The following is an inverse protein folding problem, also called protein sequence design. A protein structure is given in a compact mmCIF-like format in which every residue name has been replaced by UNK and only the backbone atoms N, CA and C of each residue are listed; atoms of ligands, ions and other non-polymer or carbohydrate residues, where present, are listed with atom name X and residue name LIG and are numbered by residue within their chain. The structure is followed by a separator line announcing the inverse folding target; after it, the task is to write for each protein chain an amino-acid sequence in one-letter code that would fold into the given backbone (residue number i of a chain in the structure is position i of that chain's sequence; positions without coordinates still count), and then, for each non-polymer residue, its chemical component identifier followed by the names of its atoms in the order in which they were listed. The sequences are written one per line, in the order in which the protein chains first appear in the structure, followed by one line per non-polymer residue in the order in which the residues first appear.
data_IF_142754905166
#
_entry.id   IF_142754905166
#
_cell.length_a   1.000
_cell.length_b   1.000
_cell.length_c   1.000
_cell.angle_alpha   90.00
_cell.angle_beta   90.00
_cell.angle_gamma   90.00
#
_symmetry.space_group_name_H-M   'P 1'
#
loop_
_entity.id
_entity.type
_entity.pdbx_description
1 polymer ?
#
# COMPACT_ATOMS: atom_id res chain seq x y z
N UNK A 1 -4.78 23.13 -1.07
CA UNK A 1 -5.41 21.91 -0.48
C UNK A 1 -6.36 21.23 0.36
N UNK A 2 -7.02 20.83 0.50
CA UNK A 2 -7.36 20.10 2.07
C UNK A 2 -6.53 19.80 3.05
N UNK A 3 -7.13 19.71 4.17
CA UNK A 3 -5.66 19.05 5.48
C UNK A 3 -6.76 17.43 5.65
N UNK A 4 -5.86 16.78 6.14
CA UNK A 4 -5.58 15.40 6.32
C UNK A 4 -6.87 15.42 7.32
N UNK A 5 -7.24 15.97 8.64
CA UNK A 5 -8.31 16.59 9.22
C UNK A 5 -9.00 16.67 8.85
N UNK A 6 -9.53 17.70 7.67
CA UNK A 6 -10.95 18.05 7.21
C UNK A 6 -11.48 16.33 6.15
N UNK A 7 -10.01 16.09 6.03
CA UNK A 7 -10.35 14.72 4.64
C UNK A 7 -11.47 13.99 5.85
N UNK A 8 -10.10 13.41 7.10
CA UNK A 8 -10.90 12.39 7.67
C UNK A 8 -12.47 13.27 8.35
N UNK A 9 -12.41 14.32 8.71
CA UNK A 9 -13.53 14.64 9.34
C UNK A 9 -15.06 14.06 8.46
N UNK A 10 -14.63 14.15 7.04
CA UNK A 10 -15.97 13.85 6.02
C UNK A 10 -16.42 12.83 6.44
N UNK A 11 -15.63 11.61 7.03
CA UNK A 11 -15.78 9.99 6.98
C UNK A 11 -16.94 9.55 8.41
N UNK A 12 -17.49 8.48 8.28
CA UNK A 12 -18.34 8.14 9.22
C UNK A 12 -17.28 8.00 10.88
N UNK A 13 -17.81 8.21 11.89
CA UNK A 13 -16.79 8.21 13.13
C UNK A 13 -16.27 6.55 13.24
N UNK A 14 -16.51 5.66 12.69
CA UNK A 14 -15.98 4.27 12.63
C UNK A 14 -14.80 4.18 12.04
N UNK A 15 -15.22 4.99 10.54
CA UNK A 15 -13.97 4.77 9.43
C UNK A 15 -12.44 5.84 9.91
N UNK A 16 -13.28 6.97 10.50
CA UNK A 16 -12.32 7.85 11.54
C UNK A 16 -11.37 6.87 12.37
N UNK A 17 -11.45 6.39 12.90
CA UNK A 17 -10.65 5.79 13.92
C UNK A 17 -9.86 4.98 13.47
N UNK A 18 -10.01 4.16 12.19
CA UNK A 18 -9.53 3.09 11.03
C UNK A 18 -8.41 4.10 10.41
N UNK A 19 -8.80 5.03 9.53
CA UNK A 19 -7.93 6.20 9.09
C UNK A 19 -6.88 6.63 9.60
N UNK A 20 -7.24 7.18 10.90
CA UNK A 20 -6.19 8.01 11.82
C UNK A 20 -5.15 7.11 12.37
N UNK A 21 -5.46 5.52 12.18
CA UNK A 21 -4.00 4.41 12.39
C UNK A 21 -3.34 4.33 10.93
N UNK A 22 -4.07 4.45 9.81
CA UNK A 22 -3.47 4.38 8.81
C UNK A 22 -2.35 5.46 8.33
N UNK A 23 -3.12 6.90 8.34
CA UNK A 23 -2.89 7.80 8.31
C UNK A 23 -2.66 9.12 9.22
N UNK A 24 -0.86 9.50 9.57
CA UNK A 24 -0.69 10.50 10.05
C UNK A 24 -0.41 11.78 9.02
N UNK A 25 -0.23 12.89 10.26
CA UNK A 25 0.11 14.31 9.92
C UNK A 25 1.25 14.71 11.34
N UNK A 26 2.61 14.82 10.96
CA UNK A 26 3.77 14.77 11.72
C UNK A 26 4.89 15.72 11.04
N UNK A 27 4.50 16.96 11.85
CA UNK A 27 5.33 18.36 11.35
C UNK A 27 4.95 19.01 9.89
N UNK A 28 3.56 18.80 9.67
CA UNK A 28 3.26 18.90 8.66
C UNK A 28 3.27 18.13 7.37
N UNK A 29 4.14 16.96 7.56
CA UNK A 29 4.26 15.92 6.96
C UNK A 29 3.17 14.39 6.42
N UNK A 30 3.08 14.50 6.10
CA UNK A 30 2.31 13.13 5.94
C UNK A 30 2.83 11.49 5.83
N UNK A 31 2.34 10.57 7.05
CA UNK A 31 3.09 9.33 7.24
C UNK A 31 1.95 8.56 6.72
N UNK A 32 2.69 7.67 6.64
CA UNK A 32 1.07 6.50 6.07
C UNK A 32 2.02 5.40 6.49
N UNK A 33 1.19 4.50 7.03
CA UNK A 33 1.42 3.29 8.43
C UNK A 33 1.02 2.29 7.21
N UNK A 34 2.03 1.60 6.27
CA UNK A 34 1.77 0.82 4.99
C UNK A 34 1.65 -0.50 5.69
N UNK A 35 2.20 -1.06 6.77
CA UNK A 35 1.63 -2.12 7.56
C UNK A 35 0.20 -2.56 7.80
N UNK A 36 -0.08 -1.04 8.73
CA UNK A 36 -1.21 -1.54 9.01
C UNK A 36 -2.54 -1.80 8.10
N UNK A 37 -2.65 -0.97 6.95
CA UNK A 37 -3.13 -1.45 5.37
C UNK A 37 -2.98 -2.55 5.09
N UNK A 38 -1.76 -2.85 4.51
CA UNK A 38 -1.69 -4.23 4.43
C UNK A 38 -2.13 -5.38 5.23
N UNK A 39 -1.89 -5.18 6.51
CA UNK A 39 -2.36 -6.09 7.25
C UNK A 39 -3.91 -6.09 7.27
N UNK A 40 -4.32 -4.74 7.68
CA UNK A 40 -6.13 -4.77 7.42
C UNK A 40 -6.99 -5.57 6.37
N UNK A 41 -5.35 -5.21 4.76
CA UNK A 41 -6.39 -6.15 3.51
C UNK A 41 -6.46 -7.56 3.93
N UNK A 42 -5.32 -7.75 4.60
CA UNK A 42 -5.11 -9.61 5.09
C UNK A 42 -6.00 -10.28 5.70
N UNK A 43 -6.58 -9.43 6.71
CA UNK A 43 -7.46 -9.90 8.05
C UNK A 43 -8.92 -9.73 7.57
N UNK A 44 -8.90 -8.94 6.63
CA UNK A 44 -10.48 -8.21 6.23
C UNK A 44 -10.63 -8.77 5.03
N UNK A 45 -11.47 -9.89 4.38
CA UNK A 45 -11.67 -10.44 3.02
C UNK A 45 -13.54 -10.04 2.73
N UNK A 46 -13.66 -9.59 3.47
CA UNK A 46 -15.44 -9.39 3.14
C UNK A 46 -14.95 -7.66 2.15
N UNK A 47 -15.73 -7.46 1.43
CA UNK A 47 -16.00 -6.22 0.60
C UNK A 47 -16.34 -5.23 1.24
N UNK A 48 -17.16 -5.06 2.59
CA UNK A 48 -17.40 -4.14 3.03
C UNK A 48 -16.70 -3.61 3.94
N UNK A 49 -15.33 -4.18 4.24
CA UNK A 49 -14.35 -3.74 4.93
C UNK A 49 -12.72 -3.56 4.33
N UNK A 50 -13.31 -3.83 2.74
CA UNK A 50 -12.36 -3.53 2.11
C UNK A 50 -12.60 -1.58 1.50
N UNK A 51 -13.79 -1.25 1.82
CA UNK A 51 -14.29 0.08 1.61
C UNK A 51 -13.34 0.77 2.43
N UNK A 52 -12.42 0.23 3.81
CA UNK A 52 -11.84 1.64 4.67
C UNK A 52 -10.85 1.92 3.69
N UNK A 53 -10.06 1.05 3.20
CA UNK A 53 -8.73 0.72 2.04
C UNK A 53 -8.79 1.94 0.99
N UNK A 54 -9.98 1.94 0.22
CA UNK A 54 -10.05 2.38 -0.81
C UNK A 54 -10.79 4.15 -0.51
N UNK A 55 -10.94 4.31 0.81
CA UNK A 55 -11.17 5.67 1.17
C UNK A 55 -9.75 5.65 1.53
N UNK A 56 -9.12 5.41 2.62
CA UNK A 56 -7.59 5.23 3.00
C UNK A 56 -7.00 5.58 1.31
N UNK A 57 -6.97 5.37 0.25
CA UNK A 57 -6.14 5.71 -1.02
C UNK A 57 -6.45 7.11 -1.88
N UNK A 58 -7.92 7.21 -1.26
CA UNK A 58 -9.13 8.52 -2.15
C UNK A 58 -7.89 9.19 -1.21
N UNK A 59 -7.98 9.95 0.30
CA UNK A 59 -7.42 10.63 0.59
C UNK A 59 -6.06 10.58 0.63
N UNK A 60 -5.27 9.86 0.79
CA UNK A 60 -3.79 9.59 -0.02
C UNK A 60 -3.82 10.35 -1.80
N UNK A 61 -4.15 10.16 -2.52
CA UNK A 61 -4.43 10.84 -3.89
C UNK A 61 -5.00 12.29 -3.68
N UNK A 62 -6.04 12.54 -2.74
CA UNK A 62 -5.92 14.04 -2.19
C UNK A 62 -5.07 15.02 -1.52
N UNK A 63 -3.52 13.78 -0.60
CA UNK A 63 -2.83 14.40 -0.35
C UNK A 63 -1.85 14.57 -0.72
N UNK A 64 -1.79 14.03 -2.39
CA UNK A 64 -0.99 13.94 -3.14
C UNK A 64 0.43 12.96 -2.58
N UNK A 65 0.45 11.73 -2.11
CA UNK A 65 0.58 10.86 -1.67
C UNK A 65 0.70 9.88 -2.82
N UNK A 66 -0.71 9.43 -3.19
CA UNK A 66 -1.13 9.23 -4.21
C UNK A 66 -1.11 9.69 -5.31
N UNK A 67 -1.34 8.75 -6.64
CA UNK A 67 -1.65 9.58 -7.74
C UNK A 67 -1.93 8.48 -9.04
N UNK A 68 -2.69 9.55 -9.68
CA UNK A 68 -3.09 8.24 -11.13
C UNK A 68 -2.22 8.72 -12.41
N UNK A 69 -1.38 9.89 -12.23
CA UNK A 69 -0.51 10.15 -13.60
C UNK A 69 0.27 9.57 -12.98
N UNK A 70 1.01 8.75 -14.43
CA UNK A 70 2.18 7.99 -14.51
C UNK A 70 3.77 8.87 -14.57
N UNK A 71 3.49 10.29 -14.63
CA UNK A 71 4.48 11.12 -14.69
C UNK A 71 5.04 11.86 -13.86
N UNK A 72 6.42 11.65 -13.17
CA UNK A 72 7.09 12.00 -12.31
C UNK A 72 6.62 10.63 -11.04
N UNK A 73 5.77 9.77 -11.43
CA UNK A 73 5.38 8.77 -9.98
C UNK A 73 6.04 7.73 -10.19
N UNK A 74 6.16 6.75 -9.39
CA UNK A 74 6.52 5.32 -9.23
C UNK A 74 5.17 4.52 -9.23
N UNK A 75 5.45 3.29 -10.07
CA UNK A 75 4.89 1.81 -9.81
C UNK A 75 5.26 0.91 -9.76
N UNK A 76 4.49 -0.05 -8.66
CA UNK A 76 5.15 -1.06 -8.13
C UNK A 76 4.30 -1.83 -9.17
N UNK A 77 6.08 -2.75 -9.73
CA UNK A 77 5.47 -4.11 -10.54
C UNK A 77 6.29 -4.97 -10.16
N UNK A 78 5.99 -6.48 -10.61
CA UNK A 78 6.70 -7.76 -9.36
C UNK A 78 7.73 -8.23 -9.20
N UNK A 79 8.05 -6.79 -7.76
CA UNK A 79 9.06 -6.96 -7.17
C UNK A 79 9.84 -5.65 -7.47
N UNK A 80 9.58 -4.91 -8.35
CA UNK A 80 10.74 -3.85 -9.10
C UNK A 80 9.93 -2.54 -8.83
N UNK A 81 10.28 -1.60 -9.16
CA UNK A 81 10.36 0.20 -9.10
C UNK A 81 10.20 0.75 -10.11
N UNK A 82 9.38 1.04 -11.11
CA UNK A 82 9.05 1.71 -12.17
C UNK A 82 8.90 2.98 -12.26
N UNK A 83 9.84 4.51 -12.57
CA UNK A 83 9.58 5.63 -12.57
C UNK A 83 9.32 5.65 -14.18
N UNK A 84 7.72 7.05 -13.81
CA UNK A 84 7.60 7.19 -15.19
C UNK A 84 7.11 6.13 -16.34
N UNK A 85 6.20 4.69 -15.48
CA UNK A 85 5.92 4.05 -16.41
C UNK A 85 4.70 4.27 -17.82
N UNK A 86 5.42 3.33 -18.82
CA UNK A 86 5.19 3.52 -20.04
C UNK A 86 3.98 2.71 -20.63
N UNK A 87 2.94 3.11 -21.09
CA UNK A 87 1.22 2.08 -21.22
C UNK A 87 0.58 2.06 -19.98
N UNK A 88 -0.50 2.69 -20.27
CA UNK A 88 -2.01 3.10 -19.26
C UNK A 88 -2.48 1.77 -18.76
N UNK A 89 -1.77 0.83 -17.53
CA UNK A 89 -2.38 -0.16 -16.95
C UNK A 89 -3.41 0.58 -16.08
N UNK A 90 -4.70 0.62 -17.08
CA UNK A 90 -6.03 1.03 -16.27
C UNK A 90 -6.27 0.88 -14.80
N UNK A 91 -6.29 1.40 -14.45
CA UNK A 91 -7.04 2.09 -12.98
C UNK A 91 -5.56 1.52 -12.02
N UNK A 92 -4.47 1.66 -12.85
CA UNK A 92 -3.10 1.89 -11.64
C UNK A 92 -2.26 3.29 -10.30
N UNK A 93 -2.44 2.56 -9.59
CA UNK A 93 -2.10 3.81 -8.19
C UNK A 93 -0.68 3.48 -8.54
N UNK A 94 -0.12 5.07 -8.39
CA UNK A 94 1.27 5.41 -8.39
C UNK A 94 1.57 6.39 -7.26
N UNK A 95 2.92 6.03 -6.71
CA UNK A 95 3.04 6.55 -5.40
C UNK A 95 4.43 7.78 -5.49
N UNK A 96 3.96 9.09 -5.25
CA UNK A 96 4.92 10.19 -5.72
C UNK A 96 5.86 10.04 -5.16
N UNK A 97 6.32 9.43 -4.16
CA UNK A 97 7.72 9.40 -3.41
C UNK A 97 7.85 7.47 -3.37
N UNK A 98 9.63 7.30 -3.73
CA UNK A 98 10.21 5.86 -3.73
C UNK A 98 10.20 5.52 -2.66
N UNK A 99 10.07 6.25 -1.05
CA UNK A 99 10.05 6.02 0.10
C UNK A 99 8.59 4.97 0.12
N UNK A 100 7.83 4.93 0.10
CA UNK A 100 6.12 4.81 0.32
C UNK A 100 5.98 3.76 -0.53
N UNK A 101 6.49 3.93 -2.08
CA UNK A 101 6.12 2.45 -2.42
C UNK A 101 6.79 1.09 -2.14
N UNK A 102 8.37 1.29 -1.91
CA UNK A 102 8.95 0.51 -0.89
C UNK A 102 8.26 0.07 0.23
N UNK A 103 8.10 1.23 1.27
CA UNK A 103 7.31 0.57 2.20
C UNK A 103 6.38 0.19 2.18
N UNK A 104 4.99 0.35 1.25
CA UNK A 104 4.10 -0.42 0.44
C UNK A 104 4.71 -2.12 -0.04
N UNK A 105 5.53 -2.43 -0.48
CA UNK A 105 6.47 -3.18 -1.51
C UNK A 105 6.46 -4.48 -0.07
N UNK A 106 7.12 -3.79 0.88
CA UNK A 106 7.44 -4.52 2.46
C UNK A 106 6.09 -5.07 2.97
N UNK A 107 5.52 -4.29 3.20
CA UNK A 107 4.33 -4.85 4.27
C UNK A 107 3.44 -5.84 2.80
N UNK A 108 3.06 -5.91 2.15
CA UNK A 108 2.14 -6.11 0.77
C UNK A 108 3.28 -7.71 0.70
N UNK A 109 4.29 -8.36 0.38
CA UNK A 109 5.33 -9.26 -0.52
C UNK A 109 6.33 -9.51 0.62
N UNK A 110 6.46 -8.85 1.70
CA UNK A 110 7.86 -9.45 1.99
C UNK A 110 7.44 -10.61 2.84
N UNK A 111 6.32 -10.44 3.68
CA UNK A 111 5.25 -11.61 4.33
C UNK A 111 5.52 -12.83 3.43
N UNK A 112 5.24 -12.97 2.17
CA UNK A 112 4.83 -14.18 1.21
C UNK A 112 6.12 -14.64 1.43
N UNK A 113 7.31 -14.18 0.85
CA UNK A 113 8.47 -14.33 0.18
C UNK A 113 9.42 -15.48 1.58
N UNK A 114 8.58 -15.00 2.17
CA UNK A 114 9.57 -16.60 3.43
C UNK A 114 8.86 -17.81 3.58
N UNK A 115 7.75 -17.82 3.11
CA UNK A 115 6.91 -19.16 2.72
C UNK A 115 7.39 -20.27 1.48
N UNK A 116 8.20 -19.64 0.31
CA UNK A 116 8.94 -19.99 -1.02
C UNK A 116 10.06 -21.02 -0.64
N UNK A 117 10.91 -20.08 0.40
CA UNK A 117 12.32 -21.10 0.44
C UNK A 117 12.79 -22.10 1.33
N UNK A 118 11.58 -22.62 2.03
CA UNK A 118 11.36 -23.88 2.52
C UNK A 118 11.10 -25.10 1.97
N UNK A 119 10.69 -25.43 0.61
CA UNK A 119 10.58 -26.53 0.00
C UNK A 119 11.51 -26.33 -0.74
N UNK A 120 12.55 -27.23 -0.90
CA UNK A 120 13.42 -27.99 -2.30
C UNK A 120 14.59 -28.60 -1.75
N UNK A 121 14.93 -29.05 -0.55
CA UNK A 121 15.80 -29.98 -0.36
C UNK A 121 15.76 -31.70 -0.25
N UNK A 122 14.85 -31.94 -1.04
CA UNK A 122 14.93 -33.57 -1.11
C UNK A 122 16.31 -33.65 -1.92
N UNK A 123 17.11 -34.29 -1.08
CA UNK A 123 18.09 -35.26 -1.91
C UNK A 123 17.95 -36.28 -1.48
N UNK A 124 17.11 -37.07 -1.94
CA UNK A 124 17.56 -38.28 -1.99
C UNK A 124 19.17 -38.70 -2.32
N UNK A 125 19.33 -40.10 -1.75
CA UNK A 125 20.78 -40.49 -2.18
C UNK A 125 20.81 -41.57 -1.50
N UNK A 126 20.11 -42.55 -1.92
CA UNK A 126 20.69 -43.76 -1.68
C UNK A 126 22.06 -44.60 -2.48
N UNK A 127 22.17 -45.42 -2.21
CA UNK A 127 23.96 -46.32 -2.41
C UNK A 127 24.89 -45.30 -2.59
N UNK A 128 25.53 -46.09 -1.22
CA UNK A 128 26.40 -47.33 -1.31
C UNK A 128 26.63 -48.51 -0.38
#
# INVERSE_FOLDING_TARGET
MPTLAELIKKESPNDQEYLKRFILEEMGDIKVNWEAIGRYEKENTQADRLKIIDKAYSILMELGVLSTDPKGNYLLTDGDFVLNPVGSLFNSLYFTRLLDAKEYERAHYESEMTSTFMFLGVKESTSN
#
